data_IF_258387734574
#
_entry.id   IF_258387734574
#
_cell.length_a   1.000
_cell.length_b   1.000
_cell.length_c   1.000
_cell.angle_alpha   90.00
_cell.angle_beta   90.00
_cell.angle_gamma   90.00
#
_symmetry.space_group_name_H-M   'P 1'
#
loop_
_entity.id
_entity.type
_entity.pdbx_description
1 polymer ?
#
# COMPACT_ATOMS: atom_id res chain seq x y z
N UNK A 1 -16.08 -19.58 -20.12
CA UNK A 1 -16.11 -18.65 -19.17
C UNK A 1 -15.02 -17.92 -18.63
N UNK A 2 -14.43 -17.15 -18.42
CA UNK A 2 -13.47 -17.22 -18.07
C UNK A 2 -13.33 -16.94 -16.30
N UNK A 3 -12.54 -16.87 -15.31
CA UNK A 3 -12.58 -17.29 -14.10
C UNK A 3 -12.11 -15.69 -13.77
N UNK A 4 -13.25 -14.93 -13.31
CA UNK A 4 -13.04 -13.44 -12.72
C UNK A 4 -12.05 -13.36 -11.61
N UNK A 5 -11.77 -14.03 -10.94
CA UNK A 5 -10.73 -14.01 -10.13
C UNK A 5 -9.64 -14.23 -10.50
N UNK A 6 -8.96 -14.86 -12.29
CA UNK A 6 -7.79 -14.32 -12.25
C UNK A 6 -7.79 -12.80 -13.54
N UNK A 7 -9.07 -11.92 -13.24
CA UNK A 7 -8.67 -10.57 -13.71
C UNK A 7 -8.74 -9.93 -12.96
N UNK A 8 -8.07 -9.97 -11.56
CA UNK A 8 -8.58 -8.87 -10.53
C UNK A 8 -7.10 -8.22 -10.67
N UNK A 9 -7.74 -6.61 -10.86
CA UNK A 9 -6.93 -5.82 -10.99
C UNK A 9 -6.20 -5.47 -9.98
N UNK A 10 -5.15 -4.03 -10.58
CA UNK A 10 -4.33 -3.67 -9.41
C UNK A 10 -5.12 -2.41 -8.35
N UNK A 11 -6.33 -1.99 -9.30
CA UNK A 11 -6.83 -1.30 -7.98
C UNK A 11 -7.67 -2.10 -7.34
N UNK A 12 -7.98 -2.99 -7.41
CA UNK A 12 -8.65 -4.38 -6.81
C UNK A 12 -8.33 -4.66 -5.48
N UNK A 13 -6.20 -5.36 -5.78
CA UNK A 13 -5.45 -5.20 -5.38
C UNK A 13 -5.20 -4.42 -3.79
N UNK A 14 -5.49 -3.15 -4.89
CA UNK A 14 -5.46 -2.22 -3.82
C UNK A 14 -6.30 -1.74 -2.55
N UNK A 15 -7.25 -2.02 -3.06
CA UNK A 15 -8.61 -1.95 -2.02
C UNK A 15 -8.71 -3.22 -0.58
N UNK A 16 -8.18 -4.11 -1.31
CA UNK A 16 -8.25 -5.19 -0.40
C UNK A 16 -7.17 -4.80 0.49
N UNK A 17 -6.39 -4.22 0.06
CA UNK A 17 -5.02 -3.85 1.19
C UNK A 17 -5.34 -3.38 2.44
N UNK A 18 -5.78 -2.07 1.62
CA UNK A 18 -6.44 -1.13 2.69
C UNK A 18 -7.85 -1.59 3.64
N UNK A 19 -8.71 -2.28 3.21
CA UNK A 19 -9.35 -3.03 3.95
C UNK A 19 -8.83 -4.19 5.13
N UNK A 20 -8.00 -5.29 4.36
CA UNK A 20 -7.61 -6.30 4.96
C UNK A 20 -6.14 -6.30 5.66
N UNK A 21 -5.37 -4.97 5.61
CA UNK A 21 -3.97 -5.02 5.81
C UNK A 21 -4.06 -3.90 6.65
N UNK A 22 -4.98 -2.77 6.60
CA UNK A 22 -4.57 -1.37 7.38
C UNK A 22 -6.18 -1.56 8.40
N UNK A 23 -7.10 -1.55 7.20
CA UNK A 23 -8.31 -0.95 7.96
C UNK A 23 -8.82 -1.73 9.25
N UNK A 24 -8.27 -3.54 8.94
CA UNK A 24 -9.20 -4.58 9.38
C UNK A 24 -7.47 -4.82 10.86
N UNK A 25 -6.49 -3.83 11.25
CA UNK A 25 -5.79 -4.26 11.99
C UNK A 25 -5.04 -2.48 12.42
N UNK A 26 -6.37 -1.91 12.40
CA UNK A 26 -6.73 -0.72 13.29
C UNK A 26 -6.17 0.17 13.14
N UNK A 27 -5.81 0.70 11.29
CA UNK A 27 -5.32 1.85 10.74
C UNK A 27 -7.55 2.56 10.72
N UNK A 28 -7.86 3.57 11.64
CA UNK A 28 -8.63 4.08 11.08
C UNK A 28 -8.65 5.78 11.34
N UNK A 29 -8.08 5.81 11.17
CA UNK A 29 -7.35 7.40 9.99
C UNK A 29 -7.88 7.68 8.42
N UNK A 30 -8.94 8.43 8.35
CA UNK A 30 -9.60 8.22 7.19
C UNK A 30 -8.88 9.01 6.19
N UNK A 31 -7.82 9.82 6.84
CA UNK A 31 -7.01 10.12 5.31
C UNK A 31 -5.97 9.26 5.32
N UNK A 32 -5.42 8.65 5.93
CA UNK A 32 -4.24 7.53 5.92
C UNK A 32 -5.18 6.43 5.17
N UNK A 33 -6.12 5.59 4.88
CA UNK A 33 -6.92 4.79 4.57
C UNK A 33 -7.11 5.33 3.15
N UNK A 34 -7.66 6.85 2.92
CA UNK A 34 -7.85 7.43 1.50
C UNK A 34 -6.24 7.28 0.75
N UNK A 35 -5.68 7.67 1.08
CA UNK A 35 -4.58 7.79 0.27
C UNK A 35 -3.73 6.26 -0.19
N UNK A 36 -3.45 5.15 0.91
CA UNK A 36 -3.10 4.46 0.61
C UNK A 36 -3.92 3.73 -0.66
N UNK A 37 -5.91 3.91 -0.23
CA UNK A 37 -6.27 3.90 -1.46
C UNK A 37 -6.18 4.61 -3.05
N UNK A 38 -5.70 5.32 -2.63
CA UNK A 38 -5.60 6.25 -4.25
C UNK A 38 -4.17 6.22 -4.62
N UNK A 39 -3.04 6.09 -3.85
CA UNK A 39 -1.58 5.82 -4.50
C UNK A 39 -1.63 4.88 -5.18
N UNK A 40 -0.78 4.77 -6.53
CA UNK A 40 -0.75 2.90 -7.34
C UNK A 40 0.83 2.77 -6.87
N UNK A 41 0.34 1.87 -5.19
CA UNK A 41 1.70 1.31 -5.17
C UNK A 41 2.76 0.62 -6.29
N UNK A 42 1.98 -0.09 -7.24
CA UNK A 42 2.54 -0.83 -8.26
C UNK A 42 3.70 0.08 -9.18
N UNK A 43 3.13 1.51 -9.04
CA UNK A 43 4.10 2.35 -10.15
C UNK A 43 4.98 2.50 -9.14
N UNK A 44 5.88 2.56 -8.89
CA UNK A 44 6.86 2.61 -7.73
C UNK A 44 7.78 1.15 -7.77
N UNK A 45 7.40 0.35 -8.19
CA UNK A 45 7.99 -1.56 -8.11
C UNK A 45 8.32 -1.44 -9.70
N UNK A 46 9.47 -2.41 -10.01
CA UNK A 46 10.23 -2.95 -11.02
C UNK A 46 8.95 -3.80 -11.53
N UNK A 47 8.60 -3.56 -12.90
CA UNK A 47 7.62 -4.47 -13.80
C UNK A 47 7.60 -6.01 -13.01
N UNK A 48 8.81 -6.58 -12.68
CA UNK A 48 9.35 -7.88 -12.15
C UNK A 48 8.41 -8.12 -11.33
N UNK A 49 8.29 -7.52 -10.53
CA UNK A 49 7.73 -7.46 -9.05
C UNK A 49 6.43 -6.81 -8.68
N UNK A 50 6.10 -5.98 -9.71
CA UNK A 50 4.67 -5.35 -9.43
C UNK A 50 3.42 -6.43 -9.10
N UNK A 51 3.44 -8.16 -9.31
CA UNK A 51 2.51 -8.77 -9.02
C UNK A 51 2.34 -8.91 -7.39
N UNK A 52 3.32 -8.40 -6.50
CA UNK A 52 3.78 -8.66 -5.09
C UNK A 52 3.36 -7.26 -4.69
N UNK A 53 3.20 -6.47 -5.37
CA UNK A 53 2.82 -4.80 -4.51
C UNK A 53 2.05 -4.41 -3.45
N UNK A 54 1.11 -5.36 -3.81
CA UNK A 54 0.38 -4.96 -2.38
C UNK A 54 0.08 -6.60 -1.54
N UNK A 55 1.27 -6.74 -1.88
CA UNK A 55 1.80 -8.16 -0.86
C UNK A 55 1.86 -7.38 1.18
N UNK A 56 1.59 -8.59 1.70
CA UNK A 56 1.24 -8.19 3.41
C UNK A 56 2.95 -7.85 3.47
N UNK A 57 4.04 -7.18 3.38
CA UNK A 57 5.39 -7.28 3.85
C UNK A 57 6.03 -6.29 2.92
N UNK A 58 6.94 -6.20 3.29
CA UNK A 58 8.21 -6.35 2.56
C UNK A 58 8.74 -6.26 0.91
N UNK A 59 9.08 -5.22 0.32
CA UNK A 59 9.35 -5.66 -0.90
C UNK A 59 10.29 -5.27 -1.55
N UNK A 60 11.07 -6.33 -2.02
CA UNK A 60 12.23 -5.77 -2.69
C UNK A 60 11.73 -4.48 -3.85
N UNK A 61 12.58 -3.25 -4.28
CA UNK A 61 12.35 -3.04 -5.96
C UNK A 61 13.80 -2.93 -6.35
N UNK A 62 14.71 -3.21 -6.09
CA UNK A 62 16.22 -3.64 -7.10
C UNK A 62 17.10 -2.85 -6.07
N UNK A 63 18.17 -2.93 -6.81
CA UNK A 63 19.24 -2.24 -6.49
C UNK A 63 19.39 -2.35 -5.20
N UNK A 64 19.22 -3.54 -4.24
CA UNK A 64 19.06 -3.76 -2.87
C UNK A 64 18.78 -2.97 -1.88
N UNK A 65 17.50 -2.57 -2.90
CA UNK A 65 16.62 -1.38 -1.76
C UNK A 65 14.98 -1.75 -1.56
N UNK A 66 14.74 -1.59 -0.86
CA UNK A 66 13.20 -2.16 -0.49
C UNK A 66 12.03 -1.12 -0.36
N UNK A 67 10.94 -1.56 -0.30
CA UNK A 67 9.54 -0.74 0.51
C UNK A 67 8.94 -1.43 1.48
N UNK A 68 8.35 0.00 2.25
CA UNK A 68 8.24 -0.90 3.46
C UNK A 68 6.65 -1.97 3.67
N UNK A 69 6.80 -2.77 4.22
CA UNK A 69 5.76 -3.15 4.43
C UNK A 69 4.20 -2.19 4.39
N UNK A 70 3.19 -2.11 3.81
CA UNK A 70 1.72 -1.33 3.61
C UNK A 70 1.48 -0.58 5.07
N UNK A 71 1.40 -1.71 5.86
CA UNK A 71 0.87 -1.92 7.04
C UNK A 71 1.58 -0.73 7.94
N UNK A 72 3.36 -0.82 8.22
CA UNK A 72 4.09 -0.20 9.39
C UNK A 72 3.87 0.96 8.59
N UNK A 73 4.18 1.20 7.16
CA UNK A 73 3.84 2.86 6.47
C UNK A 73 2.38 3.60 7.13
N UNK A 74 1.80 2.70 7.26
CA UNK A 74 0.18 3.35 7.55
C UNK A 74 0.59 3.78 9.12
N UNK A 75 1.04 2.75 9.59
CA UNK A 75 0.85 2.68 10.91
C UNK A 75 1.98 4.23 11.56
N UNK A 76 2.84 4.55 10.76
CA UNK A 76 3.67 5.60 11.50
C UNK A 76 3.11 7.23 10.64
N UNK A 77 2.28 6.52 9.42
CA UNK A 77 1.57 7.90 9.15
C UNK A 77 0.60 8.05 10.30
N UNK A 78 0.27 6.99 10.48
CA UNK A 78 -1.27 7.38 11.68
C UNK A 78 -0.81 8.13 13.29
N UNK A 79 0.41 7.15 13.66
CA UNK A 79 1.00 7.61 14.54
C UNK A 79 1.47 9.04 14.56
N UNK A 80 1.64 9.42 13.54
CA UNK A 80 2.50 11.32 13.61
C UNK A 80 1.40 12.34 13.64
N UNK A 81 0.25 11.63 13.57
CA UNK A 81 -1.59 12.37 13.50
C UNK A 81 -1.22 13.35 12.30
N UNK A 82 -0.76 13.52 11.07
CA UNK A 82 -0.72 14.54 10.24
C UNK A 82 -2.05 15.13 9.50
N UNK A 83 -2.08 16.38 9.18
CA UNK A 83 -3.46 17.10 9.05
C UNK A 83 -3.34 17.64 8.01
N UNK A 84 -2.55 17.01 6.54
CA UNK A 84 -2.82 16.92 5.57
C UNK A 84 -1.90 18.03 4.40
N UNK A 85 -1.75 18.74 5.72
CA UNK A 85 -0.83 19.62 4.99
C UNK A 85 0.96 19.86 5.37
N UNK A 86 1.13 18.94 6.13
CA UNK A 86 2.96 18.83 6.17
C UNK A 86 3.82 17.72 5.37
N UNK A 87 4.41 17.71 5.18
CA UNK A 87 5.25 17.37 4.56
C UNK A 87 6.55 16.26 4.76
N UNK A 88 6.11 14.77 4.78
CA UNK A 88 6.91 13.74 5.26
C UNK A 88 7.80 13.32 4.37
N UNK A 89 8.95 13.48 4.87
CA UNK A 89 9.88 12.60 3.82
C UNK A 89 10.60 10.98 4.39
N UNK A 90 10.21 10.22 3.86
CA UNK A 90 10.90 8.69 4.38
C UNK A 90 11.49 8.76 3.76
N UNK A 91 12.99 8.06 3.98
CA UNK A 91 13.84 7.52 3.56
C UNK A 91 14.35 5.73 3.50
#
# INVERSE_FOLDING_TARGET
>A
MQTLGAMVTMEQRRARMVSDQLARRGIDDVSVLDAFGRVPREEFVDPTFQRYAYDDGPLSIGYGQTISQPYVVAMTVQALELQGHEHVLEI
#
